data_IF_286199628164
#
_entry.id   IF_286199628164
#
_cell.length_a   1.000
_cell.length_b   1.000
_cell.length_c   1.000
_cell.angle_alpha   90.00
_cell.angle_beta   90.00
_cell.angle_gamma   90.00
#
_symmetry.space_group_name_H-M   'P 1'
#
loop_
_entity.id
_entity.type
_entity.pdbx_description
1 polymer ?
#
# COMPACT_ATOMS: atom_id res chain seq x y z
N UNK A 1 -17.15 -41.55 41.46
CA UNK A 1 -18.09 -40.81 40.35
C UNK A 1 -16.87 -39.44 40.15
N UNK A 2 -16.40 -39.89 38.78
CA UNK A 2 -15.58 -39.12 38.18
C UNK A 2 -16.05 -38.37 37.21
N UNK A 3 -15.69 -36.66 37.55
CA UNK A 3 -16.27 -35.72 36.56
C UNK A 3 -15.58 -35.09 35.86
N UNK A 4 -15.30 -35.68 34.74
CA UNK A 4 -14.16 -35.47 33.49
C UNK A 4 -14.18 -34.05 33.63
N UNK A 5 -13.22 -33.27 33.63
CA UNK A 5 -13.26 -31.97 33.11
C UNK A 5 -13.25 -31.47 31.26
N UNK A 6 -14.01 -31.25 31.02
CA UNK A 6 -13.62 -30.76 29.32
C UNK A 6 -12.61 -29.25 28.89
N UNK A 7 -12.15 -29.65 28.04
CA UNK A 7 -10.75 -28.60 27.80
C UNK A 7 -12.14 -27.49 27.08
N UNK A 8 -11.32 -26.72 27.54
CA UNK A 8 -11.75 -24.45 27.24
C UNK A 8 -11.03 -24.56 26.03
N UNK A 9 -11.60 -24.44 24.96
CA UNK A 9 -11.17 -24.29 23.37
C UNK A 9 -11.21 -22.58 23.83
N UNK A 10 -9.73 -21.81 23.70
CA UNK A 10 -9.59 -20.49 23.61
C UNK A 10 -9.85 -20.49 22.01
N UNK A 11 -11.06 -20.02 21.76
CA UNK A 11 -11.39 -18.75 21.02
C UNK A 11 -10.08 -17.95 20.70
N UNK A 12 -8.75 -18.32 20.08
CA UNK A 12 -8.44 -16.47 19.92
C UNK A 12 -9.48 -15.85 18.81
N UNK A 13 -9.08 -14.08 19.01
CA UNK A 13 -9.24 -13.36 18.10
C UNK A 13 -9.28 -13.59 16.51
N UNK A 14 -9.38 -14.29 15.67
CA UNK A 14 -8.56 -14.23 14.27
C UNK A 14 -9.41 -13.90 13.10
N UNK A 15 -10.40 -12.91 13.35
CA UNK A 15 -11.26 -12.95 12.49
C UNK A 15 -11.28 -11.31 12.39
N UNK A 16 -10.82 -10.54 13.22
CA UNK A 16 -11.16 -9.00 12.75
C UNK A 16 -10.20 -8.47 12.12
N UNK A 17 -8.81 -8.84 12.43
CA UNK A 17 -7.32 -8.48 11.98
C UNK A 17 -7.19 -9.29 10.52
N UNK A 18 -7.57 -9.25 9.71
CA UNK A 18 -7.22 -10.02 8.39
C UNK A 18 -7.70 -8.68 7.24
N UNK A 19 -8.67 -7.86 7.74
CA UNK A 19 -9.70 -7.04 7.24
C UNK A 19 -8.47 -6.07 6.95
N UNK A 20 -7.72 -5.28 7.24
CA UNK A 20 -7.15 -4.13 7.99
C UNK A 20 -6.29 -3.57 6.19
N UNK A 21 -5.41 -4.68 5.89
CA UNK A 21 -4.37 -4.43 4.89
C UNK A 21 -5.60 -4.83 3.60
N UNK A 22 -6.48 -5.63 3.79
CA UNK A 22 -6.73 -6.16 2.48
C UNK A 22 -8.20 -5.15 2.09
N UNK A 23 -8.56 -4.14 3.21
CA UNK A 23 -9.19 -2.93 2.61
C UNK A 23 -8.53 -2.07 2.38
N UNK A 24 -6.82 -1.65 2.69
CA UNK A 24 -6.38 -1.10 2.58
C UNK A 24 -5.61 -0.78 1.03
N UNK A 25 -5.15 -2.38 0.41
CA UNK A 25 -4.42 -2.63 -0.68
C UNK A 25 -5.43 -3.63 -1.49
N UNK A 26 -6.68 -3.55 -1.30
CA UNK A 26 -7.52 -4.80 -1.88
C UNK A 26 -7.08 -6.01 -1.72
N UNK A 27 -7.71 -7.35 -2.01
CA UNK A 27 -7.61 -8.58 -1.82
C UNK A 27 -6.81 -8.89 -3.00
N UNK A 28 -5.85 -10.15 -2.69
CA UNK A 28 -5.07 -10.71 -3.18
C UNK A 28 -5.60 -11.55 -4.38
N UNK A 29 -6.02 -11.05 -5.52
CA UNK A 29 -6.09 -11.31 -6.53
C UNK A 29 -4.57 -12.58 -7.29
N UNK A 30 -5.04 -13.79 -7.36
CA UNK A 30 -4.10 -14.01 -8.03
C UNK A 30 -3.06 -13.41 -9.09
N UNK A 31 -1.64 -13.82 -8.97
CA UNK A 31 -0.56 -12.91 -9.76
C UNK A 31 -0.80 -13.35 -11.03
N UNK A 32 -1.46 -12.56 -11.79
CA UNK A 32 -1.47 -12.17 -13.09
C UNK A 32 -0.77 -10.87 -12.98
N UNK A 33 0.06 -10.47 -14.09
CA UNK A 33 0.61 -8.98 -14.41
C UNK A 33 -0.46 -8.09 -14.80
N UNK A 34 -0.73 -7.78 -13.44
CA UNK A 34 -1.39 -6.48 -13.74
C UNK A 34 -0.92 -5.12 -14.75
N UNK A 35 0.23 -4.86 -15.19
CA UNK A 35 1.24 -4.26 -15.58
C UNK A 35 1.90 -5.12 -16.44
N UNK A 36 1.82 -4.53 -17.79
CA UNK A 36 2.76 -5.49 -19.23
C UNK A 36 3.63 -4.18 -19.47
N UNK A 37 3.57 -3.10 -19.97
CA UNK A 37 4.02 -2.12 -19.90
C UNK A 37 3.36 -0.68 -19.74
N UNK A 38 4.54 -0.12 -20.24
CA UNK A 38 4.56 1.62 -19.44
C UNK A 38 3.59 2.12 -19.72
N UNK A 39 3.34 2.02 -21.01
CA UNK A 39 1.41 2.56 -21.32
C UNK A 39 0.19 1.82 -20.49
N UNK A 40 -0.08 0.80 -19.92
CA UNK A 40 -1.19 0.45 -19.44
C UNK A 40 -0.74 1.35 -17.74
N UNK A 41 1.02 1.39 -16.95
CA UNK A 41 0.91 2.15 -15.93
C UNK A 41 0.55 3.93 -16.21
N UNK A 42 0.67 4.13 -17.08
CA UNK A 42 0.56 5.45 -17.89
C UNK A 42 -0.84 5.85 -17.79
N UNK A 43 -1.89 4.80 -18.44
CA UNK A 43 -3.22 4.82 -18.10
C UNK A 43 -4.13 4.79 -16.80
N UNK A 44 -3.22 4.15 -15.79
CA UNK A 44 -3.74 4.01 -14.41
C UNK A 44 -3.20 5.11 -13.60
N UNK A 45 -2.30 6.09 -14.04
CA UNK A 45 -2.04 7.47 -13.20
C UNK A 45 -2.37 8.38 -13.98
N UNK A 46 -2.97 8.27 -15.00
CA UNK A 46 -4.05 8.97 -15.40
C UNK A 46 -5.42 9.02 -14.81
N UNK A 47 -5.84 7.99 -15.08
CA UNK A 47 -6.97 7.28 -14.48
C UNK A 47 -7.39 8.19 -12.84
N UNK A 48 -6.01 7.66 -12.36
CA UNK A 48 -6.20 8.25 -11.08
C UNK A 48 -6.18 9.63 -10.60
N UNK A 49 -5.22 10.40 -11.35
CA UNK A 49 -5.73 12.02 -11.05
C UNK A 49 -6.94 12.42 -11.58
N UNK A 50 -7.31 12.28 -12.69
CA UNK A 50 -8.85 11.90 -13.32
C UNK A 50 -10.01 11.72 -12.33
N UNK A 51 -9.69 10.87 -11.69
CA UNK A 51 -10.39 10.16 -10.57
C UNK A 51 -11.25 8.65 -10.85
N UNK A 52 -10.68 8.75 -12.39
CA UNK A 52 -11.75 7.67 -13.12
C UNK A 52 -11.05 5.93 -13.09
N UNK A 53 -10.25 5.76 -12.22
CA UNK A 53 -9.70 4.49 -11.96
C UNK A 53 -10.51 3.73 -10.98
N UNK A 54 -11.21 2.69 -12.13
CA UNK A 54 -12.36 1.95 -10.88
C UNK A 54 -11.69 1.52 -9.36
N UNK A 55 -12.16 1.47 -8.39
CA UNK A 55 -11.36 0.87 -7.18
C UNK A 55 -10.80 -0.73 -7.20
N UNK A 56 -11.65 -1.47 -8.00
CA UNK A 56 -10.97 -3.06 -8.19
C UNK A 56 -9.89 -2.72 -8.90
N UNK A 57 -9.40 -1.72 -9.42
CA UNK A 57 -8.27 -1.73 -10.40
C UNK A 57 -6.80 -0.97 -8.96
N UNK A 58 -7.51 -0.60 -8.01
CA UNK A 58 -6.51 0.32 -6.72
C UNK A 58 -5.98 -0.67 -5.76
N UNK A 59 -4.88 -1.71 -6.83
CA UNK A 59 -4.43 -2.90 -6.05
C UNK A 59 -3.15 -2.47 -5.31
N UNK A 60 -2.28 -3.20 -4.65
CA UNK A 60 -1.03 -2.97 -3.99
C UNK A 60 -0.49 -2.64 -5.35
N UNK A 61 -0.23 -3.09 -6.20
CA UNK A 61 0.52 -3.10 -7.63
C UNK A 61 0.26 -1.64 -8.00
N UNK A 62 -1.28 -1.31 -8.38
CA UNK A 62 -1.38 0.21 -8.74
C UNK A 62 -0.95 1.25 -8.32
N UNK A 63 -0.66 0.99 -6.54
CA UNK A 63 0.05 2.29 -5.87
C UNK A 63 1.65 1.86 -6.47
N UNK A 64 1.94 1.21 -6.40
CA UNK A 64 3.50 1.51 -6.88
C UNK A 64 3.73 1.71 -8.24
N UNK A 65 2.69 1.22 -8.96
CA UNK A 65 2.72 1.75 -10.73
C UNK A 65 2.46 3.26 -10.61
N UNK A 66 1.30 3.71 -10.09
CA UNK A 66 0.72 5.13 -10.66
C UNK A 66 1.97 5.82 -9.85
N UNK A 67 2.31 5.47 -8.13
CA UNK A 67 3.50 5.95 -7.91
C UNK A 67 4.57 6.53 -8.59
N UNK A 68 5.35 5.21 -9.10
CA UNK A 68 6.29 5.04 -10.05
C UNK A 68 6.33 6.26 -11.11
N UNK A 69 4.83 6.26 -11.79
CA UNK A 69 4.53 6.71 -13.09
C UNK A 69 4.48 8.75 -12.81
N UNK A 70 3.98 8.81 -11.65
CA UNK A 70 3.57 10.64 -10.84
C UNK A 70 5.01 10.97 -10.61
N UNK A 71 6.32 10.07 -10.22
CA UNK A 71 7.42 10.42 -10.09
C UNK A 71 8.10 11.06 -11.36
N UNK A 72 7.85 10.02 -12.13
CA UNK A 72 8.57 10.19 -13.74
C UNK A 72 7.87 11.31 -14.18
N UNK A 73 6.96 11.03 -14.73
CA UNK A 73 6.25 12.22 -15.82
C UNK A 73 5.62 13.65 -15.11
N UNK A 74 5.63 13.73 -13.26
CA UNK A 74 5.03 14.92 -13.12
C UNK A 74 5.76 15.39 -11.66
N UNK A 75 7.22 15.74 -12.07
CA UNK A 75 8.52 15.63 -11.40
C UNK A 75 7.94 17.28 -10.74
N UNK A 76 7.47 17.92 -10.96
CA UNK A 76 6.88 19.40 -10.55
C UNK A 76 6.16 18.75 -9.06
N UNK A 77 5.47 17.70 -9.03
CA UNK A 77 4.74 17.63 -7.38
C UNK A 77 5.30 17.05 -6.71
N UNK A 78 5.35 17.92 -5.40
CA UNK A 78 6.08 17.48 -4.11
C UNK A 78 5.25 15.90 -3.37
N UNK A 79 5.36 14.46 -4.22
CA UNK A 79 4.92 14.00 -3.54
C UNK A 79 5.03 13.41 -1.88
N UNK A 80 5.45 14.05 -1.80
CA UNK A 80 5.37 13.77 0.14
C UNK A 80 4.24 14.87 0.45
N UNK A 81 4.07 15.78 0.08
CA UNK A 81 3.18 16.56 0.62
C UNK A 81 1.85 16.41 0.05
N UNK A 82 2.03 16.20 -1.49
CA UNK A 82 0.67 16.27 -1.95
C UNK A 82 -0.27 14.91 -2.36
N UNK A 83 0.72 13.73 -2.63
CA UNK A 83 0.04 12.55 -2.82
C UNK A 83 -0.98 11.93 -1.33
N UNK A 84 -1.40 12.63 -0.27
CA UNK A 84 -1.87 12.55 0.89
C UNK A 84 -3.26 13.18 0.27
N UNK A 85 -3.27 14.34 -0.07
CA UNK A 85 -4.45 15.00 -1.02
C UNK A 85 -5.26 13.91 -2.25
N UNK A 86 -4.24 13.73 -2.94
CA UNK A 86 -4.89 12.84 -4.12
C UNK A 86 -5.15 11.37 -3.81
N UNK A 87 -4.69 10.72 -3.06
CA UNK A 87 -5.35 9.73 -2.47
C UNK A 87 -6.63 9.90 -1.90
N UNK A 88 -6.81 10.89 -0.46
CA UNK A 88 -8.07 10.67 -0.41
C UNK A 88 -9.13 11.49 -1.10
N UNK A 89 -8.65 12.16 -2.34
CA UNK A 89 -10.09 12.69 -3.04
C UNK A 89 -10.23 11.62 -3.85
N UNK A 90 -9.18 10.49 -4.34
CA UNK A 90 -9.78 9.23 -4.92
C UNK A 90 -10.43 8.14 -3.97
N UNK A 91 -9.93 7.77 -2.97
CA UNK A 91 -11.20 7.50 -2.15
C UNK A 91 -12.68 7.99 -1.82
N UNK A 92 -12.39 9.38 -1.53
CA UNK A 92 -14.26 10.01 -1.52
C UNK A 92 -14.85 9.37 -3.27
N UNK A 93 -13.95 9.61 -4.33
CA UNK A 93 -14.33 9.59 -5.37
C UNK A 93 -14.90 8.27 -5.60
N UNK A 94 -14.22 7.37 -5.13
CA UNK A 94 -15.13 5.61 -5.17
C UNK A 94 -15.53 4.86 -3.45
N UNK A 95 -16.27 6.24 -2.92
CA UNK A 95 -17.10 5.75 -1.72
C UNK A 95 -16.43 4.96 -0.87
N UNK A 96 -14.83 4.85 -0.72
CA UNK A 96 -14.27 4.69 0.47
C UNK A 96 -14.00 5.83 1.53
N UNK A 97 -14.57 5.99 2.92
CA UNK A 97 -14.02 6.82 3.53
C UNK A 97 -12.73 7.15 4.40
N UNK A 98 -12.48 8.33 4.76
CA UNK A 98 -11.43 8.44 5.00
C UNK A 98 -11.34 8.78 7.07
N UNK A 99 -11.32 7.68 7.04
CA UNK A 99 -11.42 7.76 9.08
C UNK A 99 -10.29 7.21 9.55
N UNK A 100 -10.08 7.42 10.94
CA UNK A 100 -9.47 6.70 12.08
C UNK A 100 -8.87 5.15 11.92
N UNK A 101 -9.68 4.29 11.22
CA UNK A 101 -9.56 2.79 10.94
C UNK A 101 -9.59 2.86 9.26
N UNK A 102 -10.07 3.66 8.48
CA UNK A 102 -9.90 3.27 6.76
C UNK A 102 -9.30 3.89 5.97
N UNK A 103 -9.26 3.63 5.08
CA UNK A 103 -9.12 4.96 4.13
C UNK A 103 -7.23 4.94 3.89
N UNK A 104 -7.61 6.54 3.84
CA UNK A 104 -5.77 6.99 3.72
C UNK A 104 -5.04 6.68 5.06
N UNK A 105 -3.59 6.36 4.71
CA UNK A 105 -3.05 6.22 5.79
C UNK A 105 -1.42 6.73 5.69
N UNK A 106 -1.20 7.97 6.72
CA UNK A 106 -0.27 8.54 6.16
C UNK A 106 1.17 7.90 6.49
N UNK A 107 1.66 6.86 7.17
CA UNK A 107 2.89 6.43 7.14
C UNK A 107 2.97 5.30 6.62
N UNK A 108 2.05 4.58 5.60
CA UNK A 108 2.12 3.35 5.04
C UNK A 108 2.90 4.13 3.24
N UNK A 109 1.50 5.55 3.57
CA UNK A 109 1.84 6.47 2.05
C UNK A 109 3.52 6.40 2.07
N UNK A 110 4.14 6.98 2.89
CA UNK A 110 5.53 7.76 2.94
C UNK A 110 6.72 6.50 3.00
N UNK A 111 5.91 5.67 3.48
CA UNK A 111 6.85 4.44 2.88
C UNK A 111 6.99 3.74 1.89
N UNK A 112 5.80 3.61 1.24
CA UNK A 112 5.58 3.34 0.12
C UNK A 112 6.23 4.45 -1.09
N UNK A 113 6.38 5.92 -0.58
CA UNK A 113 7.07 6.77 -1.95
C UNK A 113 8.23 6.30 -1.55
N UNK A 114 8.95 6.35 -0.59
CA UNK A 114 10.14 5.83 -0.29
C UNK A 114 11.26 4.52 -1.24
N UNK A 115 9.98 3.94 -0.75
CA UNK A 115 10.31 2.42 -1.65
C UNK A 115 10.28 2.69 -3.36
N UNK A 116 9.28 3.22 -3.43
CA UNK A 116 9.22 3.62 -5.13
C UNK A 116 10.41 4.54 -5.26
N UNK A 117 10.69 5.47 -4.66
CA UNK A 117 11.84 6.71 -4.95
C UNK A 117 13.34 5.89 -5.28
N UNK A 118 13.10 4.74 -4.24
CA UNK A 118 14.78 4.17 -4.21
C UNK A 118 14.86 3.26 -5.37
N UNK A 119 13.60 2.61 -5.48
CA UNK A 119 13.55 1.52 -7.07
C UNK A 119 13.78 2.40 -8.36
N UNK A 120 13.06 3.62 -8.53
CA UNK A 120 13.44 4.51 -9.71
C UNK A 120 14.53 5.26 -10.13
N UNK A 121 15.61 5.44 -8.42
CA UNK A 121 17.32 5.98 -8.22
C UNK A 121 17.90 5.21 -8.61
N UNK A 122 17.23 3.45 -8.79
CA UNK A 122 18.58 2.19 -8.58
C UNK A 122 18.46 2.42 -10.57
N UNK A 123 17.13 2.68 -11.23
CA UNK A 123 17.49 2.25 -12.58
C UNK A 123 16.70 3.49 -12.96
N UNK A 124 17.80 4.69 -13.47
CA UNK A 124 16.68 5.85 -13.70
C UNK A 124 16.48 5.97 -15.18
N UNK A 125 17.09 4.89 -16.23
CA UNK A 125 16.99 4.64 -17.24
C UNK A 125 16.20 3.66 -18.07
N UNK A 126 15.59 2.51 -16.57
CA UNK A 126 14.58 1.63 -16.82
C UNK A 126 13.72 2.00 -17.51
N UNK A 127 12.82 1.13 -18.02
CA UNK A 127 11.24 0.94 -18.23
C UNK A 127 10.26 1.37 -16.97
N UNK A 128 9.58 2.14 -16.82
CA UNK A 128 8.23 1.44 -15.53
C UNK A 128 7.97 0.55 -15.10
N UNK A 129 7.61 -0.12 -15.76
CA UNK A 129 7.09 -1.81 -16.24
C UNK A 129 8.65 -2.63 -15.59
N UNK A 130 9.43 -2.38 -15.86
CA UNK A 130 10.23 -3.62 -15.49
C UNK A 130 10.70 -2.93 -14.21
N UNK A 131 11.00 -1.74 -13.81
CA UNK A 131 11.08 -1.26 -12.59
C UNK A 131 10.19 -1.61 -11.50
N UNK A 132 8.57 -1.86 -11.64
CA UNK A 132 7.27 -2.23 -11.29
C UNK A 132 7.73 -3.62 -10.76
N UNK A 133 8.16 -4.46 -11.77
CA UNK A 133 8.11 -6.18 -11.66
C UNK A 133 9.47 -6.77 -10.94
N UNK A 134 10.34 -5.47 -11.11
CA UNK A 134 11.55 -5.65 -9.65
C UNK A 134 10.82 -5.90 -8.40
N UNK A 135 10.07 -4.47 -8.18
CA UNK A 135 10.05 -4.15 -7.41
C UNK A 135 8.88 -5.03 -6.40
N UNK A 136 8.01 -5.45 -7.27
CA UNK A 136 7.09 -6.66 -7.32
C UNK A 136 7.28 -8.09 -6.58
N UNK A 137 8.71 -8.40 -7.48
CA UNK A 137 9.10 -9.51 -7.49
C UNK A 137 10.28 -9.75 -5.91
N UNK A 138 10.33 -8.82 -5.40
CA UNK A 138 11.04 -7.97 -4.29
C UNK A 138 10.07 -8.61 -2.92
N UNK A 139 10.69 -8.59 -1.28
CA UNK A 139 9.35 -8.13 -0.36
C UNK A 139 8.15 -7.31 -0.75
N UNK A 140 8.85 -6.05 -1.18
CA UNK A 140 7.75 -4.96 -1.44
C UNK A 140 6.39 -5.38 -1.93
N UNK A 141 7.20 -6.67 -2.87
CA UNK A 141 5.53 -7.30 -3.50
C UNK A 141 4.22 -7.93 -2.86
N UNK A 142 4.97 -8.15 -1.43
CA UNK A 142 3.92 -8.21 -0.03
C UNK A 142 3.29 -7.28 0.50
N UNK A 143 2.11 -7.32 0.35
CA UNK A 143 1.08 -6.01 0.78
C UNK A 143 1.23 -6.04 2.55
N UNK A 144 2.11 -6.97 2.71
CA UNK A 144 2.48 -6.68 4.32
C UNK A 144 3.92 -6.74 4.81
N UNK A 145 4.57 -6.20 3.83
CA UNK A 145 6.52 -6.12 3.50
C UNK A 145 6.51 -5.08 4.76
N UNK A 146 6.03 -4.06 5.20
CA UNK A 146 5.33 -3.19 6.49
C UNK A 146 6.02 -3.72 7.61
N UNK A 147 5.42 -4.81 8.09
CA UNK A 147 5.22 -5.33 9.13
C UNK A 147 6.34 -5.99 9.74
N UNK A 148 7.67 -6.16 8.66
CA UNK A 148 8.78 -6.53 8.68
C UNK A 148 9.55 -5.09 9.61
N UNK A 149 9.41 -4.14 9.51
CA UNK A 149 9.90 -3.22 10.02
C UNK A 149 8.81 -2.12 11.12
N UNK A 150 7.56 -2.49 10.90
CA UNK A 150 6.80 -2.02 12.34
C UNK A 150 5.86 -3.18 12.98
N UNK A 151 5.99 -3.19 14.45
CA UNK A 151 4.97 -3.65 15.43
C UNK A 151 3.55 -3.69 14.39
N UNK A 152 2.70 -4.65 14.78
CA UNK A 152 1.36 -4.24 14.28
C UNK A 152 0.62 -3.26 14.69
N UNK A 153 0.69 -3.30 16.16
CA UNK A 153 -0.20 -2.55 16.93
C UNK A 153 0.84 -0.58 16.65
N UNK A 154 1.61 -0.28 16.40
CA UNK A 154 1.97 0.47 16.44
C UNK A 154 1.88 1.45 15.01
N UNK A 155 2.13 0.11 13.31
CA UNK A 155 1.39 0.58 12.27
C UNK A 155 0.35 1.07 11.99
N UNK A 156 -0.76 0.16 13.06
CA UNK A 156 -2.64 0.45 12.86
C UNK A 156 -2.79 1.19 13.93
N UNK A 157 -2.14 2.00 14.41
CA UNK A 157 -2.61 3.00 15.27
C UNK A 157 -3.16 4.21 14.53
N UNK A 158 -4.02 4.85 15.89
CA UNK A 158 -4.76 6.13 14.66
C UNK A 158 -3.63 7.29 14.48
N UNK A 159 -2.21 7.14 15.29
CA UNK A 159 -1.48 7.78 15.44
C UNK A 159 -0.90 7.80 14.05
N UNK A 160 -0.08 7.05 13.42
CA UNK A 160 0.41 6.41 12.55
C UNK A 160 -0.46 6.38 11.13
N UNK A 161 -1.49 6.59 11.46
CA UNK A 161 -2.69 6.50 9.98
C UNK A 161 -2.79 8.68 9.86
N UNK A 162 -2.63 9.01 10.79
CA UNK A 162 -2.88 10.49 10.69
C UNK A 162 -1.01 11.65 10.47
N UNK A 163 -0.09 10.69 10.69
CA UNK A 163 1.19 11.33 11.01
C UNK A 163 2.16 10.00 10.70
N UNK A 164 3.21 10.61 10.13
CA UNK A 164 4.83 9.65 9.68
C UNK A 164 5.01 9.57 11.21
N UNK A 165 5.05 7.72 11.37
CA UNK A 165 5.78 7.42 12.82
C UNK A 165 6.97 6.41 12.24
N UNK A 166 8.07 6.73 12.61
CA UNK A 166 9.38 5.73 12.43
C UNK A 166 9.07 4.45 12.72
N UNK A 167 9.84 3.34 12.19
CA UNK A 167 9.73 1.82 12.35
C UNK A 167 10.47 1.72 13.81
N UNK A 168 9.43 0.96 14.24
CA UNK A 168 10.05 0.20 15.59
C UNK A 168 10.70 -0.92 16.15
N UNK A 169 10.62 -2.00 14.64
CA UNK A 169 11.29 -2.98 14.56
C UNK A 169 12.59 -2.99 14.09
N UNK A 170 12.61 -2.41 12.84
CA UNK A 170 14.04 -2.09 11.97
C UNK A 170 13.68 -0.85 10.99
N UNK A 171 15.16 -0.35 10.80
CA UNK A 171 14.68 0.62 10.08
C UNK A 171 13.97 -0.05 8.14
N UNK A 172 13.95 1.35 7.90
CA UNK A 172 13.51 1.21 6.08
C UNK A 172 15.43 0.75 5.18
N UNK A 173 15.31 -0.09 4.36
CA UNK A 173 16.66 -0.48 3.42
C UNK A 173 16.85 0.78 2.76
N UNK A 174 16.33 2.02 2.63
CA UNK A 174 16.76 2.92 1.54
C UNK A 174 16.07 4.30 2.03
#
# INVERSE_FOLDING_TARGET
MELRGLPYRRRGPTGAIRNCLDKIFGYGAAMGRQFSNDAEIARAGRKFLDLSLPKAEWTHAAHFAVTLWLMRHHPALNLKTEMPGLIRAFNEATGTPNTDTGGYHETITQASLAAARSRLQASPGGSLHEILDALLNSSLGDSKWLLEHWSRERLFSVEARRAWLPPDLQPLPF
#
